data_IF_449211337796
#
_entry.id   IF_449211337796
#
_cell.length_a   1.000
_cell.length_b   1.000
_cell.length_c   1.000
_cell.angle_alpha   90.00
_cell.angle_beta   90.00
_cell.angle_gamma   90.00
#
_symmetry.space_group_name_H-M   'P 1'
#
loop_
_entity.id
_entity.type
_entity.pdbx_description
1 polymer ?
#
# COMPACT_ATOMS: atom_id res chain seq x y z
N UNK A 1 -29.70 49.75 23.48
CA UNK A 1 -28.65 49.15 21.99
C UNK A 1 -27.80 48.82 22.06
N UNK A 2 -27.32 47.41 21.52
CA UNK A 2 -25.93 47.18 21.86
C UNK A 2 -25.21 47.83 20.80
N UNK A 3 -23.69 48.23 20.70
CA UNK A 3 -22.58 49.21 19.27
C UNK A 3 -22.69 48.01 18.57
N UNK A 4 -22.22 48.46 17.50
CA UNK A 4 -21.78 47.64 16.53
C UNK A 4 -20.68 47.26 16.55
N UNK A 5 -19.90 47.76 17.31
CA UNK A 5 -18.63 47.55 18.01
C UNK A 5 -18.47 46.10 19.17
N UNK A 6 -19.27 46.20 19.58
CA UNK A 6 -19.22 45.17 20.97
C UNK A 6 -20.06 43.86 20.06
N UNK A 7 -20.86 43.97 19.25
CA UNK A 7 -21.30 42.97 18.11
C UNK A 7 -20.49 42.47 17.56
N UNK A 8 -19.48 42.83 16.40
CA UNK A 8 -18.07 42.57 15.88
C UNK A 8 -17.01 41.42 17.03
N UNK A 9 -17.14 42.23 17.97
CA UNK A 9 -15.82 41.42 19.34
C UNK A 9 -16.27 40.16 19.56
N UNK A 10 -17.90 40.44 19.62
CA UNK A 10 -18.45 38.92 20.28
C UNK A 10 -18.67 38.10 18.82
N UNK A 11 -18.57 38.59 17.70
CA UNK A 11 -18.41 37.36 16.71
C UNK A 11 -16.98 37.14 16.19
N UNK A 12 -16.38 38.12 16.90
CA UNK A 12 -14.39 37.42 16.70
C UNK A 12 -14.18 36.70 17.67
N UNK A 13 -14.46 36.66 19.30
CA UNK A 13 -14.69 35.81 20.29
C UNK A 13 -14.82 34.53 19.91
N UNK A 14 -15.99 34.62 19.23
CA UNK A 14 -17.31 33.06 19.05
C UNK A 14 -16.13 32.73 17.99
N UNK A 15 -15.95 33.10 16.38
CA UNK A 15 -14.65 32.76 16.12
C UNK A 15 -13.54 32.29 16.17
N UNK A 16 -12.71 32.96 17.36
CA UNK A 16 -11.50 32.42 17.90
C UNK A 16 -11.73 31.14 18.39
N UNK A 17 -12.91 31.19 19.40
CA UNK A 17 -13.00 29.94 19.90
C UNK A 17 -13.12 28.54 19.13
N UNK A 18 -14.08 29.03 18.37
CA UNK A 18 -14.18 28.11 17.68
C UNK A 18 -12.92 27.17 16.65
N UNK A 19 -12.23 28.38 15.90
CA UNK A 19 -11.02 28.34 15.72
C UNK A 19 -9.73 27.29 16.84
N UNK A 20 -10.15 27.57 17.78
CA UNK A 20 -8.89 27.00 19.10
C UNK A 20 -9.89 25.29 19.05
N UNK A 21 -11.02 25.61 19.54
CA UNK A 21 -12.04 24.07 19.70
C UNK A 21 -11.44 23.14 18.61
N UNK A 22 -11.48 23.50 17.10
CA UNK A 22 -10.99 22.64 15.53
C UNK A 22 -9.75 22.57 16.24
N UNK A 23 -8.63 23.29 16.73
CA UNK A 23 -7.95 22.97 16.58
C UNK A 23 -6.78 22.16 17.89
N UNK A 24 -7.98 22.10 18.31
CA UNK A 24 -7.59 20.42 19.93
C UNK A 24 -8.42 19.43 19.15
N UNK A 25 -9.71 19.30 18.73
CA UNK A 25 -9.93 18.40 17.79
C UNK A 25 -8.84 17.80 16.77
N UNK A 26 -8.11 18.40 16.09
CA UNK A 26 -7.05 17.96 15.04
C UNK A 26 -5.83 17.56 16.31
N UNK A 27 -5.52 17.85 17.48
CA UNK A 27 -4.43 17.40 17.89
C UNK A 27 -4.46 15.53 18.39
N UNK A 28 -6.00 16.58 18.66
CA UNK A 28 -6.53 14.72 19.88
C UNK A 28 -6.95 13.73 18.09
N UNK A 29 -7.34 14.05 17.20
CA UNK A 29 -7.36 13.29 16.01
C UNK A 29 -5.35 12.36 15.81
N UNK A 30 -4.78 14.08 15.51
CA UNK A 30 -3.37 13.39 15.43
C UNK A 30 -2.92 12.50 16.46
N UNK A 31 -3.03 12.54 17.40
CA UNK A 31 -2.58 11.84 18.51
C UNK A 31 -3.31 10.23 18.29
N UNK A 32 -4.48 10.12 18.07
CA UNK A 32 -4.94 8.70 18.16
C UNK A 32 -4.51 8.13 16.53
N UNK A 33 -4.16 8.82 15.50
CA UNK A 33 -3.55 8.84 14.49
C UNK A 33 -2.16 8.12 14.81
N UNK A 34 -1.44 8.70 15.57
CA UNK A 34 0.32 8.20 15.47
C UNK A 34 0.04 7.03 16.42
N UNK A 35 -1.07 6.94 17.32
CA UNK A 35 -1.31 5.51 18.00
C UNK A 35 -1.11 4.11 17.27
N UNK A 36 -2.32 4.22 16.53
CA UNK A 36 -3.10 3.53 15.93
C UNK A 36 -1.96 3.14 14.48
N UNK A 37 -1.18 3.94 14.49
CA UNK A 37 -0.04 3.40 13.37
C UNK A 37 1.37 3.33 13.97
N UNK A 38 0.96 3.51 15.56
CA UNK A 38 1.93 2.52 16.28
C UNK A 38 1.96 1.15 15.96
N UNK A 39 0.62 0.88 16.53
CA UNK A 39 0.03 -0.25 16.25
C UNK A 39 0.08 -1.26 15.17
N UNK A 40 0.02 -0.53 14.35
CA UNK A 40 0.33 -1.19 12.99
C UNK A 40 1.24 -1.73 12.75
N UNK A 41 2.40 -0.35 13.02
CA UNK A 41 3.71 -0.92 12.89
C UNK A 41 4.23 -2.06 13.57
N UNK A 42 3.45 -2.07 14.64
CA UNK A 42 4.11 -3.30 15.53
C UNK A 42 3.80 -4.63 15.07
N UNK A 43 2.38 -4.74 14.98
CA UNK A 43 1.81 -6.01 13.56
C UNK A 43 2.74 -6.06 12.48
N UNK A 44 3.00 -5.16 11.55
CA UNK A 44 4.59 -5.27 10.60
C UNK A 44 5.66 -5.93 11.00
N UNK A 45 6.33 -5.39 12.08
CA UNK A 45 7.17 -6.09 12.96
C UNK A 45 7.07 -7.56 12.78
N UNK A 46 6.28 -7.60 13.62
CA UNK A 46 5.15 -9.21 14.09
C UNK A 46 5.37 -10.04 12.85
N UNK A 47 5.07 -9.52 11.64
CA UNK A 47 4.86 -10.71 10.69
C UNK A 47 6.23 -10.57 9.61
N UNK A 48 7.02 -9.68 9.87
CA UNK A 48 7.97 -9.75 9.40
C UNK A 48 9.04 -10.59 10.14
N UNK A 49 8.77 -10.81 11.49
CA UNK A 49 9.58 -11.91 12.43
C UNK A 49 9.08 -13.25 11.96
N UNK A 50 7.47 -13.20 11.62
CA UNK A 50 7.41 -14.65 11.31
C UNK A 50 7.74 -15.05 9.73
N UNK A 51 7.80 -14.05 9.29
CA UNK A 51 8.48 -14.77 7.94
C UNK A 51 9.65 -14.91 7.87
N UNK A 52 10.52 -14.14 8.97
CA UNK A 52 12.00 -15.04 9.25
C UNK A 52 12.23 -16.44 9.85
N UNK A 53 11.26 -16.27 10.47
CA UNK A 53 10.84 -17.70 11.51
C UNK A 53 10.52 -19.03 10.03
N UNK A 54 9.55 -18.60 9.12
CA UNK A 54 8.86 -19.43 8.31
C UNK A 54 10.23 -19.65 7.07
N UNK A 55 10.94 -19.10 7.01
CA UNK A 55 11.98 -18.66 5.69
C UNK A 55 13.06 -19.77 6.65
N UNK A 56 13.25 -21.01 5.89
CA UNK A 56 14.32 -22.01 6.43
C UNK A 56 15.81 -21.53 6.38
N UNK A 57 16.40 -21.17 7.96
CA UNK A 57 17.55 -20.64 7.47
C UNK A 57 18.37 -21.53 7.31
N UNK A 58 19.07 -20.93 6.73
CA UNK A 58 20.86 -21.14 6.19
C UNK A 58 21.71 -21.40 7.26
N UNK A 59 21.33 -22.32 8.21
CA UNK A 59 22.39 -22.38 9.46
C UNK A 59 23.13 -23.33 9.26
N UNK A 60 24.09 -22.48 9.46
CA UNK A 60 25.06 -22.11 10.06
C UNK A 60 25.50 -23.65 10.46
N UNK A 61 26.49 -24.26 9.85
CA UNK A 61 27.13 -25.69 10.38
C UNK A 61 28.54 -24.80 10.83
N UNK A 62 28.73 -24.84 12.34
CA UNK A 62 29.81 -24.54 13.22
C UNK A 62 30.95 -25.43 13.07
N UNK A 63 31.57 -25.33 13.04
CA UNK A 63 33.55 -25.80 12.65
C UNK A 63 34.44 -25.69 12.74
N UNK A 64 35.71 -24.97 13.38
CA UNK A 64 36.54 -24.66 13.03
C UNK A 64 37.80 -25.70 12.34
N UNK A 65 38.90 -25.00 11.11
CA UNK A 65 40.42 -25.29 11.35
C UNK A 65 41.06 -24.87 10.36
N UNK A 66 42.33 -24.39 10.20
CA UNK A 66 42.90 -23.35 10.02
C UNK A 66 43.62 -23.59 8.72
N UNK A 67 44.16 -22.76 8.34
CA UNK A 67 45.52 -22.91 7.31
C UNK A 67 45.35 -21.84 5.69
N UNK A 68 46.21 -20.94 5.84
CA UNK A 68 47.38 -20.73 4.57
C UNK A 68 46.70 -20.34 3.46
N UNK A 69 46.48 -18.91 3.12
CA UNK A 69 47.98 -18.49 2.18
C UNK A 69 47.14 -18.46 0.37
N UNK A 70 47.83 -17.91 0.03
CA UNK A 70 47.15 -16.70 -1.14
C UNK A 70 47.54 -17.69 -2.57
N UNK A 71 47.41 -16.89 -3.75
CA UNK A 71 47.90 -17.28 -5.12
C UNK A 71 46.91 -18.09 -6.12
N UNK A 72 46.62 -18.08 -7.23
CA UNK A 72 46.59 -16.70 -8.74
C UNK A 72 46.02 -17.27 -10.11
N UNK A 73 45.42 -16.52 -10.43
CA UNK A 73 44.97 -16.69 -11.62
C UNK A 73 44.21 -17.53 -12.08
N UNK A 74 43.23 -17.10 -12.80
CA UNK A 74 42.10 -17.77 -13.97
C UNK A 74 40.65 -17.21 -13.86
N UNK A 75 40.46 -15.94 -14.71
CA UNK A 75 39.18 -15.08 -15.08
C UNK A 75 38.76 -16.68 -15.80
N UNK A 76 36.94 -16.39 -14.90
CA UNK A 76 36.05 -16.08 -16.60
C UNK A 76 34.85 -15.04 -15.72
N UNK A 77 33.54 -15.17 -16.32
CA UNK A 77 33.00 -13.66 -16.87
C UNK A 77 32.58 -13.26 -15.72
N UNK A 78 31.81 -12.02 -16.36
CA UNK A 78 31.11 -11.11 -15.07
C UNK A 78 29.61 -11.74 -14.98
N UNK A 79 29.20 -12.23 -14.03
CA UNK A 79 27.55 -12.54 -13.41
C UNK A 79 26.93 -11.64 -13.05
N UNK A 80 25.77 -11.10 -13.33
CA UNK A 80 24.97 -9.98 -12.01
C UNK A 80 24.11 -10.82 -11.36
N UNK A 81 24.85 -11.09 -10.22
CA UNK A 81 24.67 -10.97 -8.74
C UNK A 81 22.96 -10.03 -8.35
N UNK A 82 22.21 -10.19 -9.37
CA UNK A 82 20.77 -9.82 -8.79
C UNK A 82 19.88 -10.70 -8.58
N UNK A 83 20.25 -11.29 -7.44
CA UNK A 83 19.18 -12.42 -6.97
C UNK A 83 18.79 -11.78 -5.98
N UNK A 84 17.53 -10.54 -5.57
CA UNK A 84 16.98 -10.69 -4.67
C UNK A 84 16.31 -11.51 -4.19
N UNK A 85 16.25 -12.24 -2.89
CA UNK A 85 15.82 -13.37 -2.38
C UNK A 85 13.98 -13.54 -2.79
N UNK A 86 13.64 -13.62 -3.50
CA UNK A 86 12.15 -14.16 -3.92
C UNK A 86 11.22 -14.14 -2.42
N UNK A 87 10.35 -12.74 -2.77
CA UNK A 87 9.55 -12.47 -1.23
C UNK A 87 8.68 -13.91 -1.27
N UNK A 88 8.40 -13.67 -0.48
CA UNK A 88 7.02 -15.12 -0.24
C UNK A 88 5.83 -14.08 -0.96
N UNK A 89 5.57 -15.04 -2.12
CA UNK A 89 4.29 -14.56 -2.88
C UNK A 89 3.44 -14.14 -2.07
N UNK A 90 3.17 -13.09 -1.93
CA UNK A 90 1.80 -12.33 -1.51
C UNK A 90 0.79 -12.89 -2.48
N UNK A 91 -0.37 -14.15 -1.80
CA UNK A 91 -0.94 -14.79 -2.74
C UNK A 91 -2.51 -13.83 -2.60
N UNK A 92 -2.67 -13.55 -3.82
CA UNK A 92 -3.89 -12.83 -4.06
C UNK A 92 -5.36 -13.66 -4.21
N UNK A 93 -6.08 -13.71 -3.35
CA UNK A 93 -7.00 -14.54 -3.21
C UNK A 93 -7.84 -14.78 -4.48
N UNK A 94 -8.67 -15.92 -4.86
CA UNK A 94 -9.58 -15.22 -5.85
C UNK A 94 -11.21 -14.95 -5.34
N UNK A 95 -11.16 -13.86 -6.19
CA UNK A 95 -12.37 -13.12 -5.97
C UNK A 95 -13.28 -14.10 -5.75
N UNK A 96 -14.57 -13.72 -4.83
CA UNK A 96 -15.90 -14.21 -4.55
C UNK A 96 -16.38 -13.18 -3.96
N UNK A 97 -18.23 -13.46 -3.97
CA UNK A 97 -19.44 -12.70 -3.40
C UNK A 97 -19.04 -12.65 -2.12
N UNK A 98 -19.08 -12.00 -1.24
CA UNK A 98 -18.99 -11.34 0.05
C UNK A 98 -17.20 -11.49 0.91
N UNK A 99 -16.52 -11.56 -0.02
CA UNK A 99 -14.91 -11.53 0.17
C UNK A 99 -15.01 -10.12 0.40
N UNK A 100 -14.13 -9.68 1.69
CA UNK A 100 -13.70 -8.22 1.88
C UNK A 100 -12.35 -7.74 1.14
N UNK A 101 -12.32 -6.89 1.32
CA UNK A 101 -10.92 -6.12 0.34
C UNK A 101 -10.15 -6.28 0.96
N UNK A 102 -9.94 -6.62 2.33
CA UNK A 102 -9.28 -6.71 3.81
C UNK A 102 -8.35 -7.96 3.69
N UNK A 103 -8.97 -8.94 2.30
CA UNK A 103 -8.55 -10.27 2.51
C UNK A 103 -7.22 -9.93 1.59
N UNK A 104 -7.49 -9.02 0.64
CA UNK A 104 -5.91 -8.40 0.21
C UNK A 104 -5.01 -7.93 0.72
N UNK A 105 -3.49 -7.85 0.34
CA UNK A 105 -2.49 -6.97 0.94
C UNK A 105 -2.63 -6.14 0.82
N UNK A 106 -2.45 -4.57 1.83
CA UNK A 106 -2.69 -3.51 1.61
C UNK A 106 -2.24 -2.92 0.52
N UNK A 107 -0.80 -3.16 -0.54
CA UNK A 107 -0.94 -2.89 -1.99
C UNK A 107 -1.54 -3.29 -2.69
N UNK A 108 -2.15 -4.08 -2.71
CA UNK A 108 -3.68 -4.47 -3.92
C UNK A 108 -4.49 -4.47 -3.34
N UNK A 109 -4.92 -3.83 -1.76
CA UNK A 109 -5.73 -3.08 -1.68
C UNK A 109 -6.21 -1.23 -1.86
N UNK A 110 -4.84 -0.77 -2.31
CA UNK A 110 -4.56 0.73 -2.37
C UNK A 110 -5.22 0.35 -4.05
N UNK A 111 -4.49 -0.46 -4.93
CA UNK A 111 -5.53 -0.52 -6.41
C UNK A 111 -6.70 -1.16 -6.23
N UNK A 112 -7.41 -2.02 -5.28
CA UNK A 112 -9.16 -1.92 -5.89
C UNK A 112 -9.46 -0.64 -5.70
N UNK A 113 -9.02 0.23 -4.53
CA UNK A 113 -9.84 1.28 -3.81
C UNK A 113 -9.63 2.64 -5.21
N UNK A 114 -8.85 3.02 -5.33
CA UNK A 114 -8.15 3.73 -6.58
C UNK A 114 -9.37 3.38 -7.76
N UNK A 115 -9.32 2.50 -7.99
CA UNK A 115 -10.39 1.79 -9.03
C UNK A 115 -11.54 1.60 -8.72
N UNK A 116 -12.14 1.66 -7.69
CA UNK A 116 -13.51 1.96 -6.99
C UNK A 116 -13.63 3.50 -6.68
N UNK A 117 -12.67 4.23 -6.28
CA UNK A 117 -13.03 5.72 -6.39
C UNK A 117 -13.44 6.18 -7.76
N UNK A 118 -12.52 5.50 -8.72
CA UNK A 118 -12.62 6.06 -10.07
C UNK A 118 -13.67 5.58 -10.86
N UNK A 119 -14.58 4.55 -10.47
CA UNK A 119 -15.74 3.93 -10.83
C UNK A 119 -16.45 4.18 -10.17
N UNK A 120 -16.67 5.23 -9.34
CA UNK A 120 -18.17 5.84 -8.55
C UNK A 120 -17.95 7.34 -9.09
N UNK A 121 -16.65 7.70 -9.60
CA UNK A 121 -16.57 8.75 -9.99
C UNK A 121 -16.85 8.98 -11.51
N UNK A 122 -17.42 7.96 -11.89
CA UNK A 122 -17.54 7.88 -13.72
C UNK A 122 -16.20 8.20 -14.25
N UNK A 123 -14.86 8.11 -14.10
CA UNK A 123 -14.18 8.59 -14.68
C UNK A 123 -13.25 7.12 -15.94
N UNK A 124 -13.75 6.28 -15.70
CA UNK A 124 -13.81 5.24 -16.44
C UNK A 124 -12.16 4.61 -16.54
N UNK A 125 -11.57 3.88 -17.53
CA UNK A 125 -10.53 2.70 -17.04
C UNK A 125 -9.11 3.42 -17.00
N UNK A 126 -8.69 2.99 -15.54
CA UNK A 126 -7.02 3.63 -15.04
C UNK A 126 -5.87 3.11 -15.78
N UNK A 127 -5.04 3.91 -16.39
CA UNK A 127 -3.51 3.20 -16.60
C UNK A 127 -2.51 3.26 -15.55
N UNK A 128 -1.48 2.00 -15.66
CA UNK A 128 -0.62 1.79 -14.66
C UNK A 128 0.02 3.52 -14.64
N UNK A 129 0.23 4.36 -15.52
CA UNK A 129 0.85 5.50 -15.22
C UNK A 129 0.00 6.26 -14.05
N UNK A 130 -0.93 6.49 -14.72
CA UNK A 130 -1.89 7.78 -13.83
C UNK A 130 -1.91 6.84 -12.40
N UNK A 131 -2.02 5.80 -12.75
CA UNK A 131 -1.85 4.81 -10.97
C UNK A 131 -0.27 5.29 -10.55
N UNK A 132 0.15 5.36 -10.57
CA UNK A 132 1.52 5.72 -10.20
C UNK A 132 1.58 7.14 -9.98
N UNK A 133 0.96 7.40 -10.98
CA UNK A 133 0.60 9.20 -10.16
C UNK A 133 -0.07 9.46 -8.96
N UNK A 134 -1.37 8.81 -8.98
CA UNK A 134 -1.98 8.70 -7.74
C UNK A 134 -1.37 7.97 -6.45
N UNK A 135 -0.59 7.23 -6.59
CA UNK A 135 0.38 6.69 -5.17
C UNK A 135 1.49 7.67 -5.02
N UNK A 136 1.70 8.92 -5.65
CA UNK A 136 2.83 9.57 -5.55
C UNK A 136 4.23 9.03 -6.22
N UNK A 137 3.90 7.70 -6.72
CA UNK A 137 5.02 7.09 -7.36
C UNK A 137 5.66 7.81 -8.72
N UNK A 138 7.36 8.10 -8.58
CA UNK A 138 7.69 8.50 -9.65
C UNK A 138 7.46 7.56 -11.01
N UNK A 139 6.78 8.20 -12.19
CA UNK A 139 6.26 7.61 -13.55
C UNK A 139 7.97 6.72 -14.09
N UNK A 140 8.60 5.91 -13.18
CA UNK A 140 9.91 5.49 -13.73
C UNK A 140 9.56 4.18 -14.28
N UNK A 141 10.22 3.79 -15.41
CA UNK A 141 9.56 2.13 -16.08
C UNK A 141 9.33 1.34 -15.06
N UNK A 142 10.42 1.03 -14.48
CA UNK A 142 10.27 -0.35 -13.10
C UNK A 142 9.22 -0.11 -12.83
N UNK A 143 9.15 1.04 -11.98
CA UNK A 143 7.35 1.39 -10.94
C UNK A 143 6.36 1.13 -11.65
N UNK A 144 6.09 1.23 -12.81
CA UNK A 144 4.81 1.06 -14.01
C UNK A 144 4.74 -0.40 -13.87
N UNK A 145 5.72 -0.72 -14.10
CA UNK A 145 5.82 -2.22 -14.66
C UNK A 145 5.53 -3.49 -13.61
N UNK A 146 6.04 -2.68 -11.90
CA UNK A 146 5.81 -3.59 -10.89
C UNK A 146 4.37 -3.57 -10.69
N UNK A 147 3.90 -2.25 -11.23
CA UNK A 147 2.07 -1.86 -11.14
C UNK A 147 1.44 -2.87 -11.98
N UNK A 148 1.63 -2.62 -13.23
CA UNK A 148 1.18 -3.88 -14.29
C UNK A 148 1.28 -5.21 -13.81
N UNK A 149 2.49 -5.71 -13.54
CA UNK A 149 2.80 -6.60 -12.97
C UNK A 149 1.39 -7.37 -11.25
N UNK A 150 1.44 -6.36 -10.82
CA UNK A 150 0.34 -6.25 -9.60
C UNK A 150 -1.45 -6.31 -9.91
N UNK A 151 -1.47 -5.29 -11.36
CA UNK A 151 -2.96 -5.27 -11.91
C UNK A 151 -3.27 -6.46 -12.57
N UNK A 152 -2.37 -7.07 -13.38
CA UNK A 152 -2.61 -8.44 -13.85
C UNK A 152 -2.63 -9.55 -12.96
N UNK A 153 -1.81 -9.33 -11.82
CA UNK A 153 -2.25 -10.40 -11.30
C UNK A 153 -3.98 -10.09 -10.55
N UNK A 154 -4.11 -9.49 -10.09
CA UNK A 154 -5.94 -9.18 -9.76
C UNK A 154 -6.55 -9.25 -10.61
N UNK A 155 -5.86 -8.96 -12.10
CA UNK A 155 -7.20 -9.45 -13.03
C UNK A 155 -7.40 -10.81 -13.37
N UNK A 156 -6.10 -11.52 -12.99
CA UNK A 156 -6.57 -12.93 -13.42
C UNK A 156 -6.76 -13.71 -12.19
N UNK A 157 -7.21 -13.03 -11.14
CA UNK A 157 -7.81 -13.08 -9.71
C UNK A 157 -9.47 -12.97 -9.60
N UNK A 158 -9.62 -12.28 -10.49
CA UNK A 158 -11.51 -11.97 -10.68
C UNK A 158 -11.70 -10.28 -10.01
N UNK A 159 -10.61 -9.61 -9.46
CA UNK A 159 -10.68 -8.54 -8.62
C UNK A 159 -10.76 -7.14 -10.09
N UNK A 160 -10.29 -7.19 -10.72
CA UNK A 160 -10.00 -6.13 -11.66
C UNK A 160 -10.22 -6.95 -13.03
N UNK A 161 -10.49 -5.85 -14.58
CA UNK A 161 -10.89 -6.47 -15.72
C UNK A 161 -10.06 -5.15 -16.27
N UNK A 162 -9.54 -5.74 -17.72
CA UNK A 162 -8.96 -5.30 -18.71
C UNK A 162 -9.24 -4.91 -20.28
N UNK A 163 -10.35 -3.85 -20.14
CA UNK A 163 -11.17 -3.83 -21.30
C UNK A 163 -10.02 -3.30 -22.40
N UNK A 164 -8.95 -2.89 -22.04
CA UNK A 164 -8.19 -2.67 -23.12
C UNK A 164 -6.55 -2.80 -22.18
N UNK A 165 -5.60 -3.07 -23.22
CA UNK A 165 -4.41 -3.26 -23.05
C UNK A 165 -3.70 -2.18 -21.92
N UNK A 166 -3.03 -2.70 -20.87
CA UNK A 166 -2.75 -1.33 -19.76
C UNK A 166 -3.90 -0.69 -18.60
N UNK A 167 -5.18 -0.57 -19.72
CA UNK A 167 -6.45 0.02 -19.03
C UNK A 167 -7.08 -1.03 -17.87
N UNK A 168 -7.10 -0.67 -16.61
CA UNK A 168 -8.24 -1.61 -15.28
C UNK A 168 -9.20 -1.13 -15.17
N UNK A 169 -9.82 -1.63 -14.87
CA UNK A 169 -11.29 -1.01 -14.50
C UNK A 169 -11.93 -2.10 -13.44
N UNK A 170 -12.39 -1.63 -12.05
CA UNK A 170 -12.82 -2.76 -10.94
C UNK A 170 -13.95 -4.20 -11.53
N UNK A 171 -13.83 -4.83 -11.67
CA UNK A 171 -14.82 -5.98 -11.90
C UNK A 171 -16.34 -5.62 -11.66
N UNK A 172 -16.82 -5.98 -12.75
CA UNK A 172 -18.41 -5.72 -12.51
C UNK A 172 -19.05 -5.95 -11.15
N UNK A 173 -18.41 -7.82 -10.78
CA UNK A 173 -19.11 -8.53 -9.50
C UNK A 173 -18.20 -7.94 -8.01
N UNK A 174 -17.41 -7.21 -8.78
CA UNK A 174 -16.94 -6.53 -7.20
C UNK A 174 -17.34 -5.10 -6.94
N UNK A 175 -17.36 -4.64 -7.97
CA UNK A 175 -18.13 -3.21 -8.24
C UNK A 175 -19.84 -2.90 -7.48
N UNK A 176 -20.68 -4.35 -7.48
CA UNK A 176 -21.90 -4.28 -7.45
C UNK A 176 -22.19 -3.65 -5.52
N UNK A 177 -23.44 -3.76 -5.76
CA UNK A 177 -23.86 -3.16 -3.91
C UNK A 177 -23.45 -4.62 -3.86
N UNK A 178 -22.87 -4.71 -2.60
CA UNK A 178 -22.36 -6.25 -1.19
C UNK A 178 -23.36 -5.99 -0.79
N UNK A 179 -24.93 -6.90 -1.45
CA UNK A 179 -25.40 -7.54 -0.58
C UNK A 179 -25.46 -8.31 0.64
N UNK A 180 -25.03 -7.91 1.49
CA UNK A 180 -24.71 -8.55 3.15
C UNK A 180 -25.62 -8.04 4.02
N UNK A 181 -26.97 -8.31 4.10
CA UNK A 181 -27.53 -7.96 5.30
C UNK A 181 -27.33 -7.91 6.30
#
# INVERSE_FOLDING_TARGET
MPSIVGLLEQREMAARRRVDALREEADRIQAELVATEREWNEWVIACSRVGKVLSPGEGETAGPDASEEPSDRGEPPALPASSEAAKPKSVVPMWRAGLARSALSADYQRIVQALTDRGRLGQGPLTCQEMAGCFGLDPVPAKIEALRSKAKRLTARGWLTEPAPGRFTLAKAVAGPGGGS
#
